data_IF_026778440789
#
_entry.id   IF_026778440789
#
_cell.length_a   1.000
_cell.length_b   1.000
_cell.length_c   1.000
_cell.angle_alpha   90.00
_cell.angle_beta   90.00
_cell.angle_gamma   90.00
#
_symmetry.space_group_name_H-M   'P 1'
#
loop_
_entity.id
_entity.type
_entity.pdbx_description
1 polymer ?
#
# COMPACT_ATOMS: atom_id res chain seq x y z
N UNK A 1 -30.91 3.70 -19.89
CA UNK A 1 -31.67 2.81 -19.28
C UNK A 1 -31.82 3.80 -17.95
N UNK A 2 -33.11 3.98 -17.75
CA UNK A 2 -33.57 4.88 -16.50
C UNK A 2 -32.99 4.24 -15.46
N UNK A 3 -32.71 5.21 -14.09
CA UNK A 3 -31.63 4.80 -13.10
C UNK A 3 -32.80 4.14 -11.98
N UNK A 4 -33.84 3.69 -11.83
CA UNK A 4 -35.23 3.52 -11.41
C UNK A 4 -35.38 2.03 -12.01
N UNK A 5 -35.26 1.66 -13.82
CA UNK A 5 -35.03 0.51 -14.72
C UNK A 5 -33.52 -0.17 -14.20
N UNK A 6 -32.65 0.18 -14.12
CA UNK A 6 -30.94 -0.14 -13.65
C UNK A 6 -31.31 -0.81 -12.27
N UNK A 7 -32.23 -0.09 -11.15
CA UNK A 7 -32.25 -0.71 -9.83
C UNK A 7 -33.46 -2.12 -9.97
N UNK A 8 -34.04 -1.96 -10.90
CA UNK A 8 -35.44 -2.93 -10.90
C UNK A 8 -34.63 -4.01 -10.87
N UNK A 9 -33.75 -4.13 -12.04
CA UNK A 9 -32.78 -5.06 -13.20
C UNK A 9 -31.81 -5.43 -12.42
N UNK A 10 -31.50 -4.90 -11.24
CA UNK A 10 -30.63 -5.28 -10.04
C UNK A 10 -30.99 -6.25 -8.75
N UNK A 11 -32.58 -6.17 -9.00
CA UNK A 11 -33.17 -6.66 -7.66
C UNK A 11 -33.48 -5.47 -6.92
N UNK A 12 -33.15 -4.14 -6.88
CA UNK A 12 -33.25 -3.07 -6.09
C UNK A 12 -33.87 -2.44 -5.98
N UNK A 13 -35.58 -3.16 -5.85
CA UNK A 13 -36.66 -2.16 -5.90
C UNK A 13 -37.10 -1.29 -4.88
N UNK A 14 -36.17 -1.88 -3.17
CA UNK A 14 -36.88 -1.16 -1.87
C UNK A 14 -35.79 0.29 -2.22
N UNK A 15 -35.00 0.11 -2.70
CA UNK A 15 -33.82 1.89 -2.87
C UNK A 15 -34.44 2.27 -4.39
N UNK A 16 -35.06 1.95 -5.22
CA UNK A 16 -35.96 2.56 -6.65
C UNK A 16 -36.85 3.57 -5.55
N UNK A 17 -37.68 2.17 -4.98
CA UNK A 17 -39.36 3.37 -3.96
C UNK A 17 -38.70 4.40 -3.36
N UNK A 18 -37.46 4.09 -2.86
CA UNK A 18 -36.83 5.16 -1.49
C UNK A 18 -36.48 6.53 -2.55
N UNK A 19 -35.55 6.21 -3.55
CA UNK A 19 -35.64 6.79 -4.54
C UNK A 19 -36.68 8.19 -4.87
N UNK A 20 -37.86 7.73 -5.50
CA UNK A 20 -39.09 7.52 -5.83
C UNK A 20 -39.62 8.40 -4.32
N UNK A 21 -39.43 8.11 -3.25
CA UNK A 21 -40.15 8.60 -1.89
C UNK A 21 -39.37 10.15 -1.79
N UNK A 22 -38.29 10.46 -2.17
CA UNK A 22 -37.33 11.44 -1.56
C UNK A 22 -37.37 12.90 -2.94
N UNK A 23 -37.37 13.86 -2.52
CA UNK A 23 -37.31 15.17 -2.98
C UNK A 23 -36.29 16.22 -2.91
N UNK A 24 -35.65 17.19 -3.64
CA UNK A 24 -34.79 18.28 -3.51
C UNK A 24 -33.26 17.63 -3.32
N UNK A 25 -33.23 18.17 -2.38
CA UNK A 25 -31.22 17.83 -1.95
C UNK A 25 -31.08 16.44 -1.58
N UNK A 26 -31.68 15.62 -0.49
CA UNK A 26 -31.60 14.19 -0.34
C UNK A 26 -31.67 13.74 -1.40
N UNK A 27 -33.17 13.87 -2.72
CA UNK A 27 -32.65 12.39 -3.99
C UNK A 27 -31.46 13.10 -4.73
N UNK A 28 -31.07 14.26 -4.45
CA UNK A 28 -30.11 14.42 -5.68
C UNK A 28 -29.00 13.65 -5.23
N UNK A 29 -28.77 13.59 -4.14
CA UNK A 29 -28.03 13.40 -3.19
C UNK A 29 -27.73 11.49 -3.32
N UNK A 30 -28.53 10.94 -3.04
CA UNK A 30 -29.10 9.62 -3.48
C UNK A 30 -28.89 9.06 -4.50
N UNK A 31 -29.80 10.02 -5.30
CA UNK A 31 -29.15 10.00 -7.27
C UNK A 31 -27.56 9.61 -7.49
N UNK A 32 -27.04 10.90 -7.30
CA UNK A 32 -25.36 10.80 -7.11
C UNK A 32 -24.97 9.34 -6.95
N UNK A 33 -25.07 9.23 -5.19
CA UNK A 33 -24.48 7.68 -4.47
C UNK A 33 -24.86 6.45 -5.83
N UNK A 34 -26.38 6.32 -6.18
CA UNK A 34 -26.56 5.04 -7.23
C UNK A 34 -25.75 5.48 -8.40
N UNK A 35 -25.83 6.47 -9.08
CA UNK A 35 -24.66 6.60 -10.35
C UNK A 35 -23.46 6.38 -9.96
N UNK A 36 -22.99 6.38 -8.80
CA UNK A 36 -21.42 6.01 -8.86
C UNK A 36 -21.43 4.73 -8.35
N UNK A 37 -22.62 3.52 -8.67
CA UNK A 37 -22.48 2.43 -8.56
C UNK A 37 -22.60 1.40 -9.84
N UNK A 38 -22.30 0.05 -10.26
CA UNK A 38 -22.45 -0.84 -11.52
C UNK A 38 -23.70 -1.45 -10.66
N UNK A 39 -24.69 -1.34 -10.48
CA UNK A 39 -25.53 -2.51 -10.02
C UNK A 39 -25.89 -3.90 -10.24
N UNK A 40 -25.28 -4.11 -11.33
CA UNK A 40 -25.37 -5.03 -12.60
C UNK A 40 -24.61 -5.87 -12.13
N UNK A 41 -23.17 -5.24 -12.00
CA UNK A 41 -21.78 -6.15 -11.46
C UNK A 41 -22.25 -6.22 -9.39
N UNK A 42 -22.33 -5.53 -9.21
CA UNK A 42 -22.72 -5.42 -7.65
C UNK A 42 -23.60 -6.37 -7.52
N UNK A 43 -25.10 -7.19 -7.95
CA UNK A 43 -26.07 -8.23 -8.42
C UNK A 43 -24.90 -9.38 -8.39
N UNK A 44 -24.01 -9.32 -9.34
CA UNK A 44 -23.22 -10.35 -9.66
C UNK A 44 -22.45 -10.96 -8.86
N UNK A 45 -21.40 -10.02 -8.14
CA UNK A 45 -20.53 -10.16 -6.84
C UNK A 45 -21.57 -10.92 -5.92
N UNK A 46 -23.09 -9.95 -5.26
CA UNK A 46 -23.53 -10.77 -4.10
C UNK A 46 -23.65 -12.50 -4.93
N UNK A 47 -24.41 -12.74 -5.95
CA UNK A 47 -24.96 -13.87 -6.20
C UNK A 47 -23.49 -15.21 -6.15
N UNK A 48 -22.38 -14.75 -6.88
CA UNK A 48 -21.33 -15.01 -6.79
C UNK A 48 -20.59 -15.81 -5.06
N UNK A 49 -20.70 -14.45 -4.67
CA UNK A 49 -20.18 -14.91 -2.87
C UNK A 49 -20.87 -15.08 -1.72
N UNK A 50 -22.41 -14.86 -1.99
CA UNK A 50 -23.52 -15.16 -0.96
C UNK A 50 -23.38 -16.92 -0.44
N UNK A 51 -23.30 -17.65 -2.01
CA UNK A 51 -23.47 -18.91 -2.15
C UNK A 51 -22.20 -19.60 -1.71
N UNK A 52 -21.11 -19.10 -1.67
CA UNK A 52 -19.57 -19.52 -1.39
C UNK A 52 -19.05 -19.75 -0.40
N UNK A 53 -18.13 -20.46 0.16
CA UNK A 53 -18.09 -21.35 1.19
C UNK A 53 -16.69 -20.38 1.47
N UNK A 54 -16.07 -20.04 3.09
CA UNK A 54 -14.91 -19.30 3.25
C UNK A 54 -13.91 -20.02 2.85
N UNK A 55 -13.96 -21.42 2.33
CA UNK A 55 -13.00 -22.40 2.20
C UNK A 55 -12.52 -22.43 0.89
N UNK A 56 -13.68 -22.05 -0.17
CA UNK A 56 -13.32 -21.85 -1.68
C UNK A 56 -11.98 -20.87 -1.89
N UNK A 57 -11.62 -19.78 -0.78
CA UNK A 57 -10.56 -19.28 -1.40
C UNK A 57 -9.23 -19.32 -1.27
N UNK A 58 -9.06 -20.75 -1.06
CA UNK A 58 -7.71 -21.34 -1.07
C UNK A 58 -7.28 -22.11 -2.25
N UNK A 59 -5.99 -22.05 -2.64
CA UNK A 59 -5.85 -23.21 -3.65
C UNK A 59 -5.71 -24.74 -3.42
N UNK A 60 -5.83 -25.79 -3.90
CA UNK A 60 -5.49 -26.66 -3.41
C UNK A 60 -4.03 -27.59 -3.57
N UNK A 61 -3.23 -26.64 -4.37
CA UNK A 61 -2.24 -26.64 -4.50
C UNK A 61 -1.12 -25.37 -4.61
N UNK A 62 -0.52 -25.45 -2.83
CA UNK A 62 0.36 -24.27 -2.74
C UNK A 62 1.57 -24.72 -2.51
N UNK A 63 2.53 -24.04 -3.18
CA UNK A 63 4.11 -24.32 -3.20
C UNK A 63 4.95 -23.10 -2.61
N UNK A 64 5.64 -23.14 -1.79
CA UNK A 64 6.45 -21.98 -1.45
C UNK A 64 7.11 -21.26 -2.66
N UNK A 65 7.08 -20.19 -2.53
CA UNK A 65 7.78 -19.01 -3.15
C UNK A 65 9.07 -18.68 -2.80
N UNK A 66 10.36 -19.10 -3.35
CA UNK A 66 11.71 -19.09 -2.57
C UNK A 66 11.68 -17.62 -2.76
N UNK A 67 12.74 -16.61 -2.34
CA UNK A 67 13.23 -15.67 -2.30
C UNK A 67 14.79 -15.63 -2.00
N UNK A 68 15.69 -14.49 -2.37
CA UNK A 68 16.95 -14.62 -0.99
C UNK A 68 17.18 -13.43 -0.83
N UNK A 69 18.02 -12.63 0.23
CA UNK A 69 18.39 -11.43 0.16
C UNK A 69 19.02 -10.67 -0.47
N UNK A 70 18.63 -9.62 -1.07
CA UNK A 70 19.33 -8.77 -2.27
C UNK A 70 20.35 -8.75 -2.43
N UNK A 71 20.91 -7.94 -1.20
CA UNK A 71 22.04 -7.51 -0.96
C UNK A 71 23.10 -8.33 -0.86
N UNK A 72 22.79 -9.61 -0.55
CA UNK A 72 23.91 -10.99 -0.49
C UNK A 72 23.91 -11.48 -2.15
N UNK A 73 23.46 -11.03 -3.10
CA UNK A 73 23.38 -11.22 -4.73
C UNK A 73 24.33 -10.66 -5.10
N UNK A 74 25.35 -10.84 -5.84
CA UNK A 74 26.64 -10.63 -6.49
C UNK A 74 26.33 -9.85 -7.32
N UNK A 75 25.06 -9.31 -8.15
CA UNK A 75 24.71 -8.54 -9.22
C UNK A 75 23.70 -7.20 -8.23
N UNK A 76 23.50 -7.17 -7.27
CA UNK A 76 23.66 -6.31 -6.51
C UNK A 76 23.21 -4.33 -6.95
N UNK A 77 24.85 -4.09 -6.71
CA UNK A 77 25.33 -3.01 -7.32
C UNK A 77 25.13 -2.38 -8.81
N UNK A 78 24.93 -3.88 -9.39
CA UNK A 78 24.87 -4.20 -10.99
C UNK A 78 23.51 -3.23 -11.23
N UNK A 79 22.38 -3.53 -9.71
CA UNK A 79 21.32 -3.29 -10.05
C UNK A 79 20.36 -2.07 -9.18
N UNK A 80 21.28 -1.39 -8.41
CA UNK A 80 21.63 -0.18 -7.84
C UNK A 80 21.86 0.67 -9.29
N UNK A 81 23.07 0.40 -9.43
CA UNK A 81 23.30 1.55 -10.94
C UNK A 81 22.31 1.64 -11.52
N UNK A 82 21.65 0.35 -12.48
CA UNK A 82 20.82 0.02 -13.29
C UNK A 82 19.16 1.21 -12.94
N UNK A 83 19.39 0.74 -11.28
CA UNK A 83 18.06 2.01 -11.46
C UNK A 83 18.75 2.75 -11.10
N UNK A 84 19.11 3.96 -10.35
CA UNK A 84 19.87 5.32 -10.89
C UNK A 84 19.96 5.97 -11.70
N UNK A 85 20.24 5.04 -13.05
CA UNK A 85 20.36 5.43 -14.09
C UNK A 85 18.62 5.62 -14.53
N UNK A 86 17.78 5.05 -14.37
CA UNK A 86 16.61 4.78 -14.79
C UNK A 86 15.91 6.18 -13.71
N UNK A 87 16.00 5.85 -12.68
CA UNK A 87 15.60 7.26 -11.90
C UNK A 87 16.32 8.56 -12.30
N UNK A 88 17.38 8.76 -12.80
CA UNK A 88 18.39 9.97 -13.02
C UNK A 88 17.54 10.57 -14.98
N UNK A 89 16.83 9.39 -15.69
CA UNK A 89 16.10 9.80 -16.75
C UNK A 89 14.58 9.54 -16.85
N UNK A 90 14.08 9.81 -15.18
CA UNK A 90 12.97 9.81 -15.13
C UNK A 90 11.99 9.10 -15.49
N UNK A 91 12.56 7.59 -15.31
CA UNK A 91 11.70 6.70 -15.84
C UNK A 91 11.09 5.65 -14.42
N UNK A 92 10.64 6.46 -13.28
CA UNK A 92 10.39 5.70 -12.28
C UNK A 92 9.63 6.79 -11.73
N UNK A 93 8.27 6.22 -11.07
CA UNK A 93 7.54 6.98 -10.18
C UNK A 93 6.98 6.03 -8.90
N UNK A 94 6.77 7.03 -8.17
CA UNK A 94 6.24 6.46 -6.94
C UNK A 94 4.64 6.65 -6.88
N UNK A 95 3.91 5.35 -6.13
CA UNK A 95 2.51 5.39 -6.08
C UNK A 95 2.58 5.13 -4.55
N UNK A 96 1.95 5.60 -3.72
CA UNK A 96 1.64 5.65 -2.09
C UNK A 96 0.06 5.40 -2.26
N UNK A 97 -0.22 3.97 -1.57
CA UNK A 97 -1.82 3.89 -1.36
C UNK A 97 -2.09 4.27 -0.14
N UNK A 98 -2.67 5.85 0.31
CA UNK A 98 -3.61 6.39 1.32
C UNK A 98 -4.59 6.59 1.48
N UNK A 99 -5.56 5.12 1.29
CA UNK A 99 -6.97 5.37 1.29
C UNK A 99 -7.50 5.31 2.58
N UNK A 100 -6.85 4.54 3.12
CA UNK A 100 -6.95 4.04 4.80
C UNK A 100 -6.91 5.29 5.79
N UNK A 101 -7.61 5.09 7.27
CA UNK A 101 -7.90 5.84 7.88
C UNK A 101 -7.04 5.62 9.40
N UNK A 102 -6.51 6.15 9.95
CA UNK A 102 -6.07 5.96 11.48
C UNK A 102 -6.58 6.00 12.73
N UNK A 103 -7.96 5.48 12.22
CA UNK A 103 -8.99 4.84 13.18
C UNK A 103 -7.96 3.88 14.20
N UNK A 104 -7.73 3.00 13.83
CA UNK A 104 -7.00 1.46 15.05
C UNK A 104 -5.68 2.24 15.48
N UNK A 105 -5.48 3.73 15.44
CA UNK A 105 -4.17 4.37 16.05
C UNK A 105 -4.67 5.34 17.19
N UNK A 106 -6.32 5.41 16.86
CA UNK A 106 -6.88 6.63 17.94
C UNK A 106 -6.88 7.68 17.42
N UNK A 107 -6.65 7.87 16.18
CA UNK A 107 -6.30 8.87 15.08
C UNK A 107 -7.27 9.12 14.31
N UNK A 108 -8.11 10.55 14.07
CA UNK A 108 -9.22 11.10 13.60
C UNK A 108 -9.10 11.40 12.26
N UNK A 109 -8.47 11.11 11.06
CA UNK A 109 -7.62 11.74 10.21
C UNK A 109 -7.35 10.33 8.76
N UNK A 110 -7.05 10.82 8.12
CA UNK A 110 -5.80 10.13 6.82
C UNK A 110 -4.34 9.71 7.76
N UNK A 111 -4.01 8.33 7.61
CA UNK A 111 -2.73 7.87 8.70
C UNK A 111 -1.35 8.54 8.32
N UNK A 112 -1.25 8.90 6.53
CA UNK A 112 -0.36 10.02 6.69
C UNK A 112 0.15 10.77 6.79
N UNK A 113 -1.14 11.54 7.80
CA UNK A 113 -0.95 12.64 8.66
C UNK A 113 -0.55 12.78 10.01
N UNK A 114 -0.29 11.12 10.64
CA UNK A 114 -0.24 10.78 12.17
C UNK A 114 1.52 10.89 12.29
N UNK A 115 1.86 11.61 13.28
CA UNK A 115 3.50 12.02 14.09
C UNK A 115 3.23 10.53 14.81
N UNK A 116 4.30 9.78 14.59
CA UNK A 116 4.23 8.38 15.13
C UNK A 116 5.70 8.57 16.67
N UNK A 117 5.95 10.10 16.74
CA UNK A 117 6.33 10.81 17.94
C UNK A 117 7.79 10.52 18.11
N UNK A 118 8.40 11.07 16.86
CA UNK A 118 10.21 10.44 16.65
C UNK A 118 10.41 11.95 16.75
N UNK A 119 11.46 12.80 17.95
CA UNK A 119 12.17 14.03 18.19
C UNK A 119 11.52 15.05 16.96
N UNK A 120 11.53 14.63 15.65
CA UNK A 120 11.26 15.93 14.66
C UNK A 120 9.69 15.84 14.81
N UNK A 121 8.96 15.21 15.56
CA UNK A 121 7.36 15.54 15.19
C UNK A 121 6.77 14.77 13.84
N UNK A 122 8.23 14.79 12.44
CA UNK A 122 7.35 14.79 10.89
C UNK A 122 6.27 13.37 11.00
N UNK A 123 5.54 13.89 10.05
CA UNK A 123 4.58 13.31 10.05
C UNK A 123 5.00 11.63 8.82
N UNK A 124 3.94 10.57 8.84
CA UNK A 124 4.50 9.92 7.98
C UNK A 124 4.36 10.17 6.43
N UNK A 125 4.27 11.13 6.09
CA UNK A 125 4.03 12.20 4.39
C UNK A 125 5.01 12.79 4.48
N UNK A 126 5.63 13.46 5.61
CA UNK A 126 6.65 14.28 5.35
C UNK A 126 7.88 13.49 5.34
N UNK A 127 8.23 12.85 6.01
CA UNK A 127 9.02 11.20 6.20
C UNK A 127 8.98 10.83 4.81
N UNK A 128 8.30 10.53 4.10
CA UNK A 128 8.22 9.54 2.88
C UNK A 128 8.48 10.96 1.70
N UNK A 129 7.84 12.01 1.83
CA UNK A 129 8.08 13.25 0.79
C UNK A 129 9.96 13.44 1.40
N UNK A 130 10.64 13.70 2.21
CA UNK A 130 12.08 14.28 2.20
C UNK A 130 12.36 12.71 2.15
N UNK A 131 12.86 11.78 2.07
CA UNK A 131 13.33 10.51 0.90
C UNK A 131 12.90 10.56 0.13
N UNK A 132 11.89 10.78 -0.95
CA UNK A 132 11.92 11.37 -2.27
C UNK A 132 12.30 12.40 -2.54
N UNK A 133 12.29 13.39 -1.90
CA UNK A 133 13.18 14.66 -2.34
C UNK A 133 15.16 14.30 -1.96
N UNK A 134 15.34 13.58 -1.45
CA UNK A 134 17.27 13.26 -1.32
C UNK A 134 17.16 12.71 -2.49
N UNK A 135 16.45 11.36 -2.79
CA UNK A 135 16.55 10.56 -4.13
C UNK A 135 16.72 11.34 -4.96
N UNK A 136 15.64 12.32 -5.20
CA UNK A 136 15.20 12.94 -6.58
C UNK A 136 16.88 13.77 -6.32
N UNK A 137 17.28 14.37 -5.51
CA UNK A 137 18.54 15.04 -5.42
C UNK A 137 19.85 14.39 -5.83
N UNK A 138 19.71 13.39 -5.66
CA UNK A 138 21.24 12.22 -5.59
C UNK A 138 20.98 11.93 -7.09
N UNK A 139 20.15 11.50 -7.86
CA UNK A 139 19.62 11.38 -9.07
C UNK A 139 19.90 11.96 -10.05
N UNK A 140 19.70 13.27 -9.54
CA UNK A 140 19.29 14.70 -10.31
C UNK A 140 18.21 14.94 -11.19
N UNK A 141 16.89 13.91 -10.79
CA UNK A 141 15.82 14.37 -11.61
C UNK A 141 14.45 14.23 -10.58
N UNK A 142 13.71 14.68 -10.61
CA UNK A 142 12.36 15.01 -10.17
C UNK A 142 11.48 13.43 -9.96
N UNK A 143 11.57 12.53 -8.95
CA UNK A 143 10.78 11.84 -8.81
C UNK A 143 8.88 11.55 -8.72
N UNK A 144 7.84 11.71 -9.70
CA UNK A 144 6.50 11.87 -9.50
C UNK A 144 6.16 10.74 -9.13
N UNK A 145 5.28 11.76 -7.65
CA UNK A 145 4.03 11.25 -6.59
C UNK A 145 2.47 10.88 -6.94
N UNK A 146 2.41 9.71 -7.38
CA UNK A 146 1.25 9.46 -7.44
C UNK A 146 0.29 9.02 -5.80
N UNK A 147 -0.72 9.87 -5.31
CA UNK A 147 -0.92 9.50 -3.67
C UNK A 147 -2.41 9.30 -3.92
N UNK A 148 -3.22 7.99 -3.76
CA UNK A 148 -4.35 7.04 -4.26
C UNK A 148 -4.73 7.64 -2.67
N UNK A 149 -5.91 8.04 -2.20
CA UNK A 149 -6.50 8.46 -0.88
C UNK A 149 -7.82 7.42 -1.12
N UNK A 150 -9.15 7.71 0.24
CA UNK A 150 -10.37 7.50 -0.50
C UNK A 150 -11.20 8.55 -0.50
N UNK A 151 -12.50 8.36 -1.34
CA UNK A 151 -13.34 9.71 -0.93
C UNK A 151 -13.37 10.45 0.59
N UNK A 152 -13.41 9.83 1.78
CA UNK A 152 -12.94 9.76 3.37
C UNK A 152 -12.11 11.02 3.78
N UNK A 153 -10.85 10.65 2.78
CA UNK A 153 -9.82 11.15 3.04
C UNK A 153 -9.27 12.47 2.39
N UNK A 154 -9.76 12.49 0.84
CA UNK A 154 -8.98 13.11 -0.17
C UNK A 154 -9.29 14.54 0.15
N UNK A 155 -9.81 15.19 0.43
CA UNK A 155 -9.51 16.40 0.93
C UNK A 155 -8.70 16.64 2.07
N UNK A 156 -9.08 16.04 3.16
CA UNK A 156 -8.11 15.99 4.47
C UNK A 156 -6.68 16.11 3.73
N UNK A 157 -6.07 14.94 3.39
CA UNK A 157 -4.74 14.88 3.02
C UNK A 157 -4.54 16.07 1.83
N UNK A 158 -4.88 16.24 0.95
CA UNK A 158 -4.91 17.30 0.14
C UNK A 158 -4.42 19.07 0.50
N UNK A 159 -5.73 18.91 1.71
CA UNK A 159 -5.26 20.19 2.63
C UNK A 159 -3.98 20.46 3.39
N UNK A 160 -3.54 18.93 4.04
CA UNK A 160 -2.32 18.88 4.58
C UNK A 160 -1.11 18.95 3.91
N UNK A 161 -0.92 18.37 2.74
CA UNK A 161 -0.27 19.03 1.82
C UNK A 161 -0.28 20.66 1.36
N UNK A 162 -1.34 21.27 1.12
CA UNK A 162 -1.05 22.24 0.76
C UNK A 162 -0.64 22.88 1.72
N UNK A 163 -0.71 22.88 3.34
CA UNK A 163 -0.75 23.52 4.03
C UNK A 163 0.93 23.21 4.44
N UNK A 164 1.20 22.58 4.54
CA UNK A 164 3.10 22.46 4.63
C UNK A 164 3.72 22.21 3.56
N UNK A 165 3.40 23.32 2.43
CA UNK A 165 3.89 23.46 1.30
C UNK A 165 4.54 22.49 0.21
N UNK A 166 3.47 21.48 0.39
CA UNK A 166 4.35 20.18 -0.46
C UNK A 166 5.18 19.54 0.06
N UNK A 167 5.84 19.41 1.12
CA UNK A 167 7.21 19.75 1.70
C UNK A 167 8.29 19.72 1.03
N UNK A 168 7.81 21.17 0.50
CA UNK A 168 9.02 21.83 -0.28
C UNK A 168 9.30 20.58 -1.96
N UNK A 169 8.16 19.81 -2.23
CA UNK A 169 7.99 18.91 -3.17
C UNK A 169 7.65 19.94 -4.27
N UNK A 170 7.76 19.68 -5.43
CA UNK A 170 6.45 20.75 -7.15
C UNK A 170 5.57 20.34 -6.95
N UNK A 171 4.37 20.97 -6.52
CA UNK A 171 3.12 20.22 -6.70
C UNK A 171 2.57 19.17 -8.20
N UNK A 172 3.11 20.17 -8.99
CA UNK A 172 3.23 19.55 -10.72
C UNK A 172 3.54 18.18 -10.96
N UNK A 173 4.72 17.57 -9.97
CA UNK A 173 5.14 15.99 -9.90
C UNK A 173 4.40 15.41 -9.12
N UNK A 174 3.24 16.17 -8.45
CA UNK A 174 2.59 15.60 -6.67
C UNK A 174 1.22 15.26 -7.71
N UNK A 175 0.25 13.98 -8.00
CA UNK A 175 -0.65 13.81 -8.08
C UNK A 175 -1.77 13.01 -7.37
N UNK A 176 -2.72 13.68 -6.82
CA UNK A 176 -3.60 12.92 -5.96
C UNK A 176 -5.14 12.39 -6.86
N UNK A 177 -5.33 11.24 -6.36
CA UNK A 177 -6.69 10.74 -6.85
C UNK A 177 -7.68 9.96 -5.71
N UNK A 178 -8.31 9.27 -6.37
CA UNK A 178 -9.59 8.71 -5.33
C UNK A 178 -9.25 7.46 -5.66
N UNK A 179 -9.68 6.37 -4.65
CA UNK A 179 -9.86 4.66 -5.20
C UNK A 179 -11.26 5.19 -5.20
N UNK A 180 -12.20 4.04 -6.24
CA UNK A 180 -13.18 3.45 -5.91
C UNK A 180 -14.11 3.40 -4.30
N UNK A 181 -15.65 3.36 -4.20
CA UNK A 181 -15.94 2.61 -3.05
C UNK A 181 -17.30 1.86 -3.80
N UNK A 182 -17.64 0.53 -3.34
CA UNK A 182 -19.07 -0.46 -3.06
C UNK A 182 -19.88 0.00 -2.40
N UNK A 183 -20.75 0.14 -2.70
CA UNK A 183 -21.96 -0.18 -2.08
C UNK A 183 -21.96 -1.49 -0.85
N UNK A 184 -22.22 -1.87 0.41
CA UNK A 184 -22.44 -2.42 1.39
C UNK A 184 -24.17 -2.61 1.33
N UNK A 185 -23.94 -4.70 1.10
CA UNK A 185 -25.45 -4.99 1.47
C UNK A 185 -25.87 -5.48 2.20
N UNK A 186 -27.02 -5.72 2.41
CA UNK A 186 -27.49 -6.35 3.65
C UNK A 186 -27.47 -7.80 3.49
N UNK A 187 -28.12 -8.50 4.16
CA UNK A 187 -27.97 -10.31 3.93
C UNK A 187 -28.26 -11.03 3.03
N UNK A 188 -29.90 -10.34 2.43
CA UNK A 188 -30.74 -10.60 1.68
C UNK A 188 -30.10 -9.55 0.40
N UNK A 189 -29.18 -8.95 0.20
CA UNK A 189 -28.76 -8.42 -1.27
C UNK A 189 -29.07 -7.13 -1.73
N UNK A 190 -29.47 -6.56 -0.49
CA UNK A 190 -30.49 -5.11 -0.73
C UNK A 190 -29.34 -4.14 -0.69
N UNK A 191 -29.27 -2.94 -0.85
CA UNK A 191 -28.41 -1.76 -0.76
C UNK A 191 -28.31 -1.22 0.78
N UNK A 192 -27.50 -1.06 1.40
CA UNK A 192 -27.34 -0.56 2.58
C UNK A 192 -28.08 1.09 2.62
N UNK A 193 -28.54 1.33 3.35
CA UNK A 193 -29.11 3.16 2.99
C UNK A 193 -29.45 3.67 4.22
N UNK A 194 -28.11 4.97 5.16
CA UNK A 194 -28.09 5.03 6.08
C UNK A 194 -29.12 6.03 6.95
N UNK A 195 -28.88 6.81 7.96
CA UNK A 195 -30.28 7.49 8.24
C UNK A 195 -30.15 9.11 7.47
N UNK A 196 -28.87 9.42 6.90
CA UNK A 196 -29.24 10.62 6.35
C UNK A 196 -30.00 10.23 4.49
N UNK A 197 -30.49 9.16 4.26
CA UNK A 197 -30.54 8.74 3.02
C UNK A 197 -29.04 8.65 2.32
N UNK A 198 -28.55 8.12 2.59
CA UNK A 198 -27.26 7.96 1.62
C UNK A 198 -26.43 6.32 1.67
N UNK A 199 -26.48 6.26 0.54
CA UNK A 199 -25.67 4.43 0.35
C UNK A 199 -24.67 4.94 1.09
N UNK A 200 -24.63 3.38 2.07
CA UNK A 200 -23.37 2.91 3.12
C UNK A 200 -22.39 2.61 2.35
N UNK A 201 -21.27 3.57 1.61
CA UNK A 201 -20.19 3.23 0.83
C UNK A 201 -18.86 3.22 1.56
N UNK A 202 -18.42 1.88 1.20
CA UNK A 202 -16.97 1.41 1.77
C UNK A 202 -16.03 1.44 0.70
N UNK A 203 -14.51 1.84 0.89
CA UNK A 203 -13.63 1.38 -0.20
C UNK A 203 -13.77 -0.38 -0.33
N UNK A 204 -13.62 -0.18 -1.89
CA UNK A 204 -13.51 -1.31 -2.61
C UNK A 204 -12.04 -2.08 -2.52
N UNK A 205 -11.54 -1.86 -1.18
CA UNK A 205 -10.16 -2.59 -1.20
C UNK A 205 -8.64 -2.44 -2.03
N UNK A 206 -7.65 -2.43 -1.50
CA UNK A 206 -6.39 -2.01 -1.98
C UNK A 206 -6.43 -2.40 -3.40
N UNK A 207 -7.00 -3.33 -3.99
CA UNK A 207 -7.03 -3.81 -5.15
C UNK A 207 -7.21 -3.18 -6.48
N UNK A 208 -9.05 -2.14 -6.11
CA UNK A 208 -9.13 -1.05 -6.46
C UNK A 208 -8.09 0.13 -6.95
N UNK A 209 -6.33 0.02 -6.78
CA UNK A 209 -5.73 0.96 -7.30
C UNK A 209 -5.17 0.70 -8.47
N UNK A 210 -5.59 -0.57 -9.34
CA UNK A 210 -5.53 -0.32 -10.47
C UNK A 210 -6.46 0.44 -11.78
N UNK A 211 -7.88 0.05 -11.28
CA UNK A 211 -8.65 0.56 -11.87
C UNK A 211 -8.73 1.94 -11.36
N UNK A 212 -8.36 2.67 -10.11
CA UNK A 212 -8.56 3.96 -9.77
C UNK A 212 -7.29 4.98 -10.83
N UNK A 213 -5.62 3.79 -10.43
CA UNK A 213 -5.11 4.56 -11.25
C UNK A 213 -5.07 5.01 -13.06
N UNK A 214 -6.11 4.33 -13.48
CA UNK A 214 -6.55 4.17 -15.15
C UNK A 214 -7.64 5.28 -15.22
N UNK A 215 -8.82 5.33 -14.78
CA UNK A 215 -9.83 6.08 -14.37
C UNK A 215 -9.65 7.56 -13.98
N UNK A 216 -8.65 7.78 -13.11
CA UNK A 216 -8.38 9.07 -12.89
C UNK A 216 -7.20 9.64 -13.47
N UNK A 217 -6.79 8.97 -15.18
CA UNK A 217 -5.93 9.93 -15.78
C UNK A 217 -4.30 9.74 -15.19
N UNK A 218 -4.44 9.39 -14.07
CA UNK A 218 -2.94 9.37 -13.65
C UNK A 218 -1.59 8.06 -14.68
N UNK A 219 -2.55 6.78 -14.72
CA UNK A 219 -1.50 5.88 -15.82
C UNK A 219 -0.82 6.39 -17.12
N UNK A 220 -2.17 7.31 -17.88
CA UNK A 220 -1.92 8.02 -18.90
C UNK A 220 -0.89 9.48 -18.52
N UNK A 221 -0.95 10.33 -17.26
CA UNK A 221 -0.02 11.35 -16.96
C UNK A 221 1.38 10.19 -16.35
N UNK A 222 1.46 9.27 -16.13
CA UNK A 222 2.77 9.04 -16.08
C UNK A 222 3.41 8.30 -17.19
N UNK A 223 2.55 8.21 -18.04
CA UNK A 223 2.90 7.18 -19.37
C UNK A 223 3.71 8.42 -20.28
N UNK A 224 2.93 9.78 -20.15
CA UNK A 224 3.19 11.13 -21.44
C UNK A 224 4.52 11.89 -20.52
N UNK A 225 4.94 11.52 -19.10
CA UNK A 225 6.28 11.69 -18.74
C UNK A 225 7.48 10.52 -19.05
N UNK A 226 7.57 9.77 -19.35
CA UNK A 226 8.23 8.45 -19.85
C UNK A 226 8.59 8.02 -18.94
N UNK A 227 7.41 7.43 -17.65
CA UNK A 227 7.79 6.29 -16.83
C UNK A 227 7.43 5.15 -17.24
N UNK A 228 8.48 3.97 -16.60
CA UNK A 228 8.48 2.64 -17.00
C UNK A 228 7.83 1.83 -16.08
N UNK A 229 8.89 2.46 -14.70
CA UNK A 229 8.67 1.70 -13.82
C UNK A 229 7.60 2.43 -12.57
N UNK A 230 6.61 1.27 -11.77
CA UNK A 230 5.84 2.27 -10.64
C UNK A 230 5.86 1.55 -9.46
N UNK A 231 6.69 2.27 -8.74
CA UNK A 231 7.03 1.86 -7.17
C UNK A 231 5.29 2.18 -6.45
N UNK A 232 5.06 0.70 -5.76
CA UNK A 232 4.25 0.90 -5.22
C UNK A 232 3.96 0.77 -3.61
N UNK A 233 3.63 1.71 -2.89
CA UNK A 233 3.60 0.61 -1.63
C UNK A 233 2.28 1.49 -0.15
N UNK A 234 2.79 1.04 0.96
CA UNK A 234 1.41 1.49 1.77
C UNK A 234 1.89 2.15 2.73
N UNK A 235 1.18 3.50 3.14
CA UNK A 235 1.57 4.28 4.13
C UNK A 235 1.99 4.12 5.12
N UNK A 236 1.84 2.64 5.93
CA UNK A 236 1.97 2.55 7.09
C UNK A 236 2.94 2.17 7.61
N UNK A 237 4.39 1.55 6.35
CA UNK A 237 5.25 1.95 6.60
C UNK A 237 6.35 2.69 7.01
N UNK A 238 6.76 2.85 8.03
CA UNK A 238 7.91 3.74 8.43
C UNK A 238 8.90 3.40 8.10
N UNK A 239 9.52 2.57 7.34
CA UNK A 239 11.22 2.58 6.94
C UNK A 239 10.85 2.52 5.93
N UNK A 240 10.10 2.05 5.09
CA UNK A 240 9.78 2.27 3.23
C UNK A 240 10.81 2.99 2.87
N UNK A 241 11.98 1.97 2.18
CA UNK A 241 13.04 2.70 1.17
C UNK A 241 11.90 2.99 -0.58
N UNK A 242 11.84 4.02 -0.31
CA UNK A 242 10.64 4.33 -1.40
C UNK A 242 11.43 4.19 -2.99
N UNK A 243 11.20 3.98 -3.87
CA UNK A 243 11.66 3.88 -5.11
C UNK A 243 12.99 3.66 -5.05
N UNK A 244 14.00 2.42 -3.98
CA UNK A 244 14.99 1.96 -4.11
C UNK A 244 15.61 1.64 -5.37
N UNK A 245 16.99 1.94 -5.42
CA UNK A 245 17.45 2.02 -6.92
C UNK A 245 17.72 0.38 -7.34
N UNK A 246 18.24 -0.34 -6.22
CA UNK A 246 18.63 -1.78 -6.32
C UNK A 246 17.23 -2.35 -6.67
N UNK A 247 15.86 -2.26 -6.01
CA UNK A 247 14.70 -3.05 -6.56
C UNK A 247 14.40 -2.34 -7.89
N UNK A 248 14.45 -1.12 -8.41
CA UNK A 248 13.96 -1.03 -9.91
C UNK A 248 15.00 -1.81 -11.11
N UNK A 249 16.20 -1.56 -10.53
CA UNK A 249 16.81 -2.35 -11.40
C UNK A 249 17.13 -3.77 -11.44
N UNK A 250 16.27 -4.36 -10.38
CA UNK A 250 16.98 -5.67 -10.42
C UNK A 250 15.30 -6.36 -11.25
N UNK A 251 14.13 -5.47 -11.30
CA UNK A 251 13.17 -5.70 -12.32
C UNK A 251 13.69 -5.23 -13.46
N UNK A 252 14.62 -4.34 -13.79
CA UNK A 252 15.17 -4.11 -15.30
C UNK A 252 15.60 -4.67 -15.85
N UNK A 253 16.80 -5.73 -15.20
CA UNK A 253 17.32 -6.59 -15.34
C UNK A 253 16.69 -7.90 -15.90
N UNK A 254 15.34 -7.89 -15.19
CA UNK A 254 15.11 -9.54 -15.51
C UNK A 254 14.12 -9.22 -16.85
N UNK A 255 14.25 -10.35 -17.16
CA UNK A 255 14.07 -10.40 -18.96
C UNK A 255 12.69 -11.85 -18.95
N UNK A 256 11.85 -11.20 -17.96
CA UNK A 256 10.62 -12.45 -17.87
C UNK A 256 9.81 -11.36 -17.03
N UNK A 257 9.67 -11.00 -16.13
CA UNK A 257 8.81 -10.49 -14.79
C UNK A 257 8.46 -8.84 -15.24
N UNK A 258 7.27 -9.09 -15.16
CA UNK A 258 6.60 -7.70 -15.27
C UNK A 258 6.11 -6.21 -14.15
N UNK A 259 6.92 -7.75 -12.86
CA UNK A 259 6.02 -7.02 -11.52
C UNK A 259 7.27 -7.72 -10.72
N UNK A 260 7.65 -6.73 -9.82
CA UNK A 260 8.21 -7.86 -8.59
C UNK A 260 7.43 -7.13 -7.17
N UNK A 261 7.80 -7.80 -6.10
CA UNK A 261 7.68 -7.43 -4.64
C UNK A 261 9.19 -7.56 -3.48
N UNK A 262 8.91 -7.03 -2.87
CA UNK A 262 9.83 -6.87 -1.34
C UNK A 262 9.63 -7.84 -0.68
N UNK A 263 9.91 -8.57 0.10
CA UNK A 263 9.98 -9.93 0.67
C UNK A 263 10.63 -9.88 2.22
N UNK A 264 10.43 -10.14 3.13
CA UNK A 264 11.22 -10.06 4.56
C UNK A 264 10.74 -11.36 4.48
N UNK A 265 11.76 -12.14 5.59
CA UNK A 265 11.35 -13.56 6.10
C UNK A 265 10.27 -13.48 7.33
N UNK A 266 9.44 -13.91 7.34
CA UNK A 266 8.84 -14.07 8.26
C UNK A 266 9.24 -14.41 9.63
N UNK A 267 8.85 -13.68 10.69
CA UNK A 267 9.21 -13.47 12.50
C UNK A 267 8.93 -14.91 12.86
N UNK A 268 8.07 -15.75 12.56
CA UNK A 268 7.53 -16.82 12.99
C UNK A 268 6.03 -17.44 12.56
N UNK A 269 6.00 -19.01 12.45
CA UNK A 269 5.08 -19.26 12.33
C UNK A 269 3.60 -18.15 12.43
N UNK A 270 3.18 -17.90 13.78
CA UNK A 270 2.51 -17.12 14.22
C UNK A 270 2.13 -15.47 13.94
N UNK A 271 3.49 -14.96 13.09
CA UNK A 271 2.87 -13.77 12.56
C UNK A 271 2.10 -13.38 11.32
N UNK A 272 1.10 -12.30 11.84
CA UNK A 272 0.19 -12.07 10.96
C UNK A 272 0.24 -11.42 9.46
N UNK A 273 1.07 -12.21 9.02
CA UNK A 273 1.76 -11.33 7.37
C UNK A 273 0.82 -12.25 6.31
N UNK A 274 0.62 -11.79 5.01
CA UNK A 274 0.27 -12.99 4.15
C UNK A 274 1.65 -12.97 3.31
N UNK A 275 1.32 -14.47 3.21
CA UNK A 275 2.81 -15.13 2.30
C UNK A 275 3.13 -14.96 0.76
N UNK A 276 4.00 -14.78 0.13
CA UNK A 276 4.54 -15.52 -1.34
C UNK A 276 4.47 -17.00 -1.37
N UNK A 277 3.47 -17.09 -2.71
CA UNK A 277 3.25 -18.71 -2.91
C UNK A 277 2.94 -18.69 -4.07
N UNK A 278 3.32 -20.07 -4.65
CA UNK A 278 2.73 -20.07 -5.78
C UNK A 278 1.35 -20.92 -5.44
N UNK A 279 0.37 -20.66 -6.47
CA UNK A 279 -1.12 -20.89 -5.87
C UNK A 279 -1.51 -21.28 -7.89
N UNK A 280 -1.10 -23.09 -7.59
CA UNK A 280 -1.64 -23.50 -9.23
C UNK A 280 -0.75 -23.12 -10.18
N UNK A 281 0.47 -22.92 -9.89
CA UNK A 281 1.61 -23.00 -10.75
C UNK A 281 1.53 -21.03 -10.72
N UNK A 282 0.90 -20.16 -10.09
CA UNK A 282 1.06 -19.10 -10.32
C UNK A 282 1.61 -17.74 -9.24
N UNK A 283 2.00 -16.73 -9.24
CA UNK A 283 2.75 -16.19 -8.04
C UNK A 283 1.65 -15.65 -7.65
N UNK A 284 1.51 -15.56 -6.12
CA UNK A 284 0.15 -14.90 -5.59
C UNK A 284 0.73 -14.37 -4.21
N UNK A 285 -0.51 -14.29 -3.39
CA UNK A 285 -0.28 -14.16 -2.21
C UNK A 285 -1.41 -14.54 -1.10
N UNK A 286 -1.16 -15.84 -0.43
CA UNK A 286 -1.83 -16.54 0.21
C UNK A 286 -2.01 -15.59 1.84
N UNK A 287 -3.38 -15.32 2.51
CA UNK A 287 -3.80 -14.22 3.54
C UNK A 287 -3.34 -15.06 4.69
N UNK A 288 -2.65 -15.09 5.89
CA UNK A 288 -2.67 -15.61 6.97
C UNK A 288 -3.45 -15.98 7.27
N UNK A 289 -5.24 -15.45 7.42
CA UNK A 289 -6.16 -16.43 7.75
C UNK A 289 -6.28 -17.48 6.81
N UNK A 290 -5.97 -17.93 5.66
CA UNK A 290 -6.21 -18.66 4.79
C UNK A 290 -5.28 -19.36 4.35
N UNK A 291 -4.09 -19.35 5.24
CA UNK A 291 -2.91 -20.23 5.05
C UNK A 291 -3.33 -21.24 5.75
N UNK A 292 -3.59 -22.68 5.72
CA UNK A 292 -3.35 -23.74 6.55
C UNK A 292 -2.16 -24.21 7.47
N UNK A 293 -2.89 -24.43 8.57
CA UNK A 293 -1.59 -24.71 9.71
C UNK A 293 -0.12 -25.28 9.17
N UNK A 294 -0.72 -26.84 8.76
CA UNK A 294 0.21 -27.46 8.45
C UNK A 294 1.67 -27.14 7.71
N UNK A 295 0.61 -25.91 6.80
CA UNK A 295 1.91 -25.29 5.58
C UNK A 295 2.76 -24.26 6.56
N UNK A 296 1.84 -23.41 7.71
CA UNK A 296 2.10 -22.34 8.53
C UNK A 296 2.98 -22.64 9.25
N UNK A 297 2.81 -23.92 9.88
CA UNK A 297 4.17 -24.46 10.83
C UNK A 297 5.74 -25.47 9.67
N UNK A 298 5.34 -25.45 8.64
CA UNK A 298 5.93 -25.91 8.05
C UNK A 298 7.40 -25.84 7.98
N UNK A 299 8.78 -26.63 8.43
CA UNK A 299 9.87 -26.01 8.62
C UNK A 299 10.92 -26.95 7.70
N UNK A 300 11.69 -26.27 6.99
CA UNK A 300 12.95 -26.93 6.37
C UNK A 300 14.31 -27.29 7.00
N UNK A 301 15.17 -28.19 6.66
CA UNK A 301 15.41 -29.41 7.52
C UNK A 301 16.70 -28.78 8.54
N UNK A 302 16.56 -27.30 8.23
CA UNK A 302 17.67 -26.26 9.08
C UNK A 302 17.04 -25.63 10.22
N UNK A 303 15.92 -26.10 10.36
CA UNK A 303 14.32 -25.63 11.63
C UNK A 303 13.97 -24.14 10.54
N UNK A 304 14.55 -23.10 9.83
CA UNK A 304 13.12 -22.58 8.71
C UNK A 304 12.18 -22.92 8.52
N UNK A 305 11.17 -21.87 8.47
CA UNK A 305 10.22 -22.04 7.46
C UNK A 305 10.18 -22.14 6.41
N UNK A 306 9.43 -22.98 5.65
CA UNK A 306 9.51 -23.29 4.34
C UNK A 306 8.62 -21.86 3.94
N UNK A 307 7.55 -21.75 4.17
CA UNK A 307 6.78 -20.93 4.17
C UNK A 307 6.93 -19.20 4.11
N UNK A 308 7.99 -18.48 4.41
CA UNK A 308 8.86 -17.82 5.16
C UNK A 308 8.48 -16.38 4.07
N UNK A 309 8.06 -15.98 2.96
CA UNK A 309 8.32 -15.05 2.19
C UNK A 309 6.81 -14.04 2.32
N UNK A 310 7.07 -13.39 3.99
CA UNK A 310 6.22 -12.27 4.31
C UNK A 310 5.84 -10.89 3.16
N UNK A 311 4.36 -10.86 2.99
CA UNK A 311 4.17 -9.69 2.21
C UNK A 311 4.52 -8.55 2.62
N UNK A 312 5.42 -7.48 2.37
CA UNK A 312 5.33 -6.12 2.95
C UNK A 312 4.77 -4.80 2.23
N UNK A 313 3.69 -5.34 1.61
CA UNK A 313 3.06 -4.50 0.57
C UNK A 313 4.03 -3.64 -0.07
N UNK A 314 5.27 -3.67 -0.44
CA UNK A 314 6.01 -2.93 -1.34
C UNK A 314 6.03 -3.57 -3.08
N UNK A 315 5.88 -2.89 -3.89
CA UNK A 315 5.93 -4.00 -5.19
C UNK A 315 6.18 -2.62 -6.43
N UNK A 316 6.49 -3.60 -7.11
CA UNK A 316 6.90 -2.33 -8.41
C UNK A 316 6.84 -2.84 -9.64
N UNK A 317 5.67 -2.82 -10.41
CA UNK A 317 5.10 -2.99 -11.64
C UNK A 317 6.04 -1.74 -13.38
N UNK A 318 6.30 -2.49 -13.86
CA UNK A 318 6.26 -1.96 -15.26
C UNK A 318 5.06 -1.78 -15.84
N UNK A 319 5.34 -0.47 -16.35
CA UNK A 319 3.52 -0.03 -17.39
C UNK A 319 2.89 -0.79 -17.92
N UNK A 320 3.78 -1.70 -18.61
CA UNK A 320 3.24 -2.90 -19.53
C UNK A 320 2.45 -3.79 -18.79
N UNK A 321 3.24 -3.90 -18.00
CA UNK A 321 1.92 -4.92 -16.15
C UNK A 321 0.69 -4.04 -15.88
N UNK A 322 0.92 -2.83 -15.62
CA UNK A 322 0.08 -2.01 -14.99
C UNK A 322 -1.47 -1.71 -16.30
N UNK A 323 -0.75 -1.63 -17.76
CA UNK A 323 -1.76 -1.91 -18.75
C UNK A 323 -2.67 -2.74 -19.06
N UNK A 324 -2.21 -4.15 -18.70
CA UNK A 324 -2.50 -5.38 -18.34
C UNK A 324 -3.71 -5.16 -17.54
N UNK A 325 -3.19 -4.77 -16.19
CA UNK A 325 -4.12 -4.66 -15.39
C UNK A 325 -5.29 -3.78 -15.41
N UNK A 326 -5.23 -2.54 -16.26
CA UNK A 326 -6.24 -1.87 -16.36
C UNK A 326 -7.83 -2.80 -17.24
N UNK A 327 -7.60 -3.45 -17.82
CA UNK A 327 -8.76 -4.11 -18.04
C UNK A 327 -8.91 -5.84 -17.72
N UNK A 328 -7.93 -6.28 -16.41
CA UNK A 328 -7.91 -7.31 -15.67
C UNK A 328 -9.31 -7.26 -14.58
N UNK A 329 -9.74 -7.99 -14.59
CA UNK A 329 -11.14 -8.51 -13.64
C UNK A 329 -9.96 -9.43 -12.04
N UNK A 330 -9.83 -8.37 -11.50
CA UNK A 330 -9.54 -8.92 -9.61
C UNK A 330 -10.67 -9.51 -9.17
N UNK A 331 -10.41 -10.63 -8.51
CA UNK A 331 -11.73 -11.28 -7.80
C UNK A 331 -12.51 -10.50 -6.87
N UNK A 332 -13.30 -10.34 -6.41
CA UNK A 332 -13.59 -9.91 -4.96
C UNK A 332 -13.73 -11.34 -4.27
N UNK A 333 -13.26 -10.55 -2.70
CA UNK A 333 -13.23 -11.64 -1.47
C UNK A 333 -14.41 -10.68 -0.99
N UNK A 334 -15.25 -11.66 0.25
CA UNK A 334 -16.31 -10.67 1.13
C UNK A 334 -15.47 -11.23 2.41
N UNK A 335 -16.20 -9.91 3.43
CA UNK A 335 -15.84 -9.82 4.51
C UNK A 335 -17.61 -9.29 5.20
N UNK A 336 -17.74 -10.24 6.01
CA UNK A 336 -19.38 -9.69 6.84
C UNK A 336 -18.91 -8.35 8.30
N UNK A 337 -19.41 -7.69 8.29
CA UNK A 337 -19.54 -6.97 9.13
C UNK A 337 -20.92 -5.98 9.60
N UNK A 338 -20.63 -5.39 10.86
CA UNK A 338 -22.18 -4.48 11.00
C UNK A 338 -21.98 -3.28 10.09
N UNK A 339 -23.13 -2.70 9.78
CA UNK A 339 -23.02 -1.64 8.45
C UNK A 339 -24.33 -0.49 8.95
N UNK A 340 -24.29 0.53 9.41
CA UNK A 340 -25.51 1.46 10.02
C UNK A 340 -26.91 0.64 10.54
N UNK A 341 -26.13 -0.27 11.50
CA UNK A 341 -26.97 -1.14 12.75
C UNK A 341 -27.63 -2.31 12.39
N UNK A 342 -27.52 -2.93 11.02
CA UNK A 342 -27.51 -4.10 10.52
C UNK A 342 -26.57 -5.02 10.61
N UNK A 343 -26.17 -5.77 10.59
CA UNK A 343 -25.31 -7.19 11.01
C UNK A 343 -25.32 -7.83 10.01
N UNK A 344 -24.21 -8.73 9.92
CA UNK A 344 -23.93 -9.75 9.17
C UNK A 344 -23.81 -9.00 7.24
N UNK A 345 -23.81 -7.77 7.11
CA UNK A 345 -23.62 -7.25 5.83
C UNK A 345 -22.74 -7.86 4.93
N UNK A 346 -22.45 -8.05 3.71
CA UNK A 346 -21.71 -8.12 2.69
C UNK A 346 -20.99 -6.56 2.09
N UNK A 347 -19.56 -7.02 2.66
CA UNK A 347 -18.85 -5.66 2.28
C UNK A 347 -17.61 -6.36 0.95
N UNK A 348 -17.60 -6.12 0.21
CA UNK A 348 -17.10 -6.73 -0.78
C UNK A 348 -15.16 -5.69 -1.41
N UNK A 349 -14.26 -6.43 -1.09
CA UNK A 349 -12.97 -5.73 -1.05
C UNK A 349 -12.15 -6.68 -2.45
N UNK A 350 -11.18 -5.53 -3.29
CA UNK A 350 -10.10 -6.59 -4.18
C UNK A 350 -8.79 -6.43 -3.61
N UNK A 351 -8.04 -7.21 -3.62
CA UNK A 351 -6.73 -7.40 -2.92
C UNK A 351 -5.53 -7.03 -3.70
N UNK A 352 -5.00 -6.18 -3.63
CA UNK A 352 -3.43 -5.82 -4.55
C UNK A 352 -3.19 -7.24 -5.27
N UNK A 353 -3.08 -7.81 -4.40
CA UNK A 353 -2.14 -9.32 -4.52
C UNK A 353 -2.27 -9.99 -5.35
N UNK A 354 -3.87 -10.08 -5.80
CA UNK A 354 -4.47 -10.55 -6.79
C UNK A 354 -4.01 -9.83 -8.13
N UNK A 355 -3.50 -9.12 -8.24
CA UNK A 355 -2.56 -8.76 -9.44
C UNK A 355 -1.52 -9.65 -10.20
N UNK A 356 -1.01 -10.76 -9.41
CA UNK A 356 -0.03 -11.22 -9.79
C UNK A 356 0.18 -13.14 -10.37
N UNK A 357 -1.49 -13.29 -10.08
CA UNK A 357 -1.46 -14.46 -11.09
C UNK A 357 -2.17 -13.62 -12.64
N UNK A 358 -2.58 -12.38 -12.54
CA UNK A 358 -2.66 -12.26 -13.95
C UNK A 358 -1.79 -11.26 -14.80
N UNK A 359 -0.77 -10.91 -14.37
CA UNK A 359 0.58 -11.08 -14.64
C UNK A 359 1.27 -11.84 -15.20
N UNK A 360 1.60 -13.53 -14.20
CA UNK A 360 1.62 -14.56 -14.74
C UNK A 360 3.01 -14.40 -14.17
N UNK A 361 4.10 -13.65 -13.90
CA UNK A 361 5.46 -13.53 -13.40
C UNK A 361 5.14 -12.49 -12.25
N UNK A 362 6.44 -12.95 -11.49
CA UNK A 362 6.57 -12.09 -10.50
C UNK A 362 8.03 -12.11 -9.70
N UNK A 363 9.05 -11.35 -9.68
CA UNK A 363 10.31 -11.16 -9.16
C UNK A 363 10.26 -10.77 -7.25
N UNK A 364 10.78 -12.19 -6.65
CA UNK A 364 10.77 -12.15 -5.39
C UNK A 364 12.04 -11.23 -5.00
N UNK A 365 11.75 -9.93 -3.68
CA UNK A 365 13.53 -9.77 -3.73
C UNK A 365 12.96 -9.80 -2.75
N UNK A 366 14.24 -10.25 -1.86
CA UNK A 366 14.06 -10.22 -0.39
C UNK A 366 15.18 -8.94 0.40
N UNK A 367 14.47 -8.56 1.49
CA UNK A 367 15.45 -7.41 2.06
C UNK A 367 15.49 -7.79 3.63
N UNK A 368 16.13 -6.63 4.11
CA UNK A 368 16.28 -7.03 5.66
C UNK A 368 15.47 -6.31 6.31
N UNK A 369 14.27 -7.00 7.22
CA UNK A 369 13.17 -6.59 7.95
C UNK A 369 13.49 -5.04 8.55
N UNK A 370 14.45 -5.27 9.43
CA UNK A 370 14.95 -3.90 10.60
C UNK A 370 15.50 -2.85 9.39
N UNK A 371 15.90 -2.86 8.54
CA UNK A 371 16.36 -1.78 7.37
C UNK A 371 14.77 -1.43 6.49
N UNK A 372 13.37 -1.90 6.18
CA UNK A 372 12.81 -1.71 5.33
C UNK A 372 11.09 -1.83 5.77
N UNK A 373 11.39 -2.56 6.74
CA UNK A 373 9.54 -2.96 7.22
C UNK A 373 9.49 -2.38 8.71
N UNK A 374 8.74 -1.79 8.92
CA UNK A 374 8.08 -1.12 10.26
C UNK A 374 6.80 -0.41 10.07
N UNK A 375 5.39 -1.45 10.29
CA UNK A 375 4.28 -0.80 9.54
C UNK A 375 3.71 -0.10 11.09
N UNK A 376 2.96 0.02 11.04
CA UNK A 376 2.10 1.41 12.11
C UNK A 376 0.82 1.34 11.92
N UNK A 377 0.20 0.27 12.39
CA UNK A 377 -1.53 -0.62 12.35
C UNK A 377 -1.95 -0.27 13.54
N UNK A 378 -1.42 -0.49 15.05
CA UNK A 378 -2.17 -0.55 16.23
C UNK A 378 -1.94 0.70 17.20
N UNK A 379 -2.60 1.17 18.01
CA UNK A 379 -1.88 2.25 18.57
C UNK A 379 -1.27 1.63 19.74
N UNK A 380 -0.85 0.62 20.12
CA UNK A 380 0.11 0.00 20.87
C UNK A 380 0.65 -1.89 20.23
N UNK A 381 1.62 -1.94 20.92
CA UNK A 381 2.09 -3.38 21.19
C UNK A 381 2.72 -3.26 19.64
N UNK A 382 2.54 -4.78 19.14
CA UNK A 382 3.08 -4.81 18.02
C UNK A 382 2.60 -3.60 16.79
N UNK A 383 3.27 -3.30 15.51
CA UNK A 383 2.90 -2.88 14.81
C UNK A 383 2.46 -1.16 15.16
N UNK A 384 3.48 -0.82 16.19
CA UNK A 384 2.74 0.23 16.83
C UNK A 384 3.71 1.43 16.53
N UNK A 385 3.39 3.24 17.35
CA UNK A 385 4.26 4.18 16.92
C UNK A 385 5.62 3.66 17.35
N UNK A 386 5.45 3.13 19.06
CA UNK A 386 6.47 2.73 19.84
C UNK A 386 7.47 1.92 18.87
N UNK A 387 6.80 0.45 18.38
CA UNK A 387 7.89 -0.04 17.71
C UNK A 387 8.67 0.32 16.84
N UNK A 388 7.99 1.44 15.79
CA UNK A 388 8.71 1.92 14.59
C UNK A 388 9.66 2.61 14.72
N UNK A 389 9.53 3.73 16.11
CA UNK A 389 10.15 4.56 16.84
C UNK A 389 11.32 4.10 16.97
N UNK A 390 11.29 2.74 17.58
CA UNK A 390 12.49 2.19 18.06
C UNK A 390 13.22 0.90 16.99
N UNK A 391 12.79 0.57 15.77
CA UNK A 391 13.44 0.55 14.59
C UNK A 391 14.09 1.46 13.97
N UNK A 392 13.09 2.53 13.48
CA UNK A 392 13.65 3.48 12.68
C UNK A 392 15.53 4.43 13.82
N UNK A 393 15.05 4.07 14.64
CA UNK A 393 15.51 4.67 16.58
C UNK A 393 17.30 3.95 16.44
N UNK A 394 17.06 2.11 15.82
CA UNK A 394 18.23 1.41 15.94
C UNK A 394 18.63 1.27 14.57
N UNK A 395 18.08 1.53 13.39
CA UNK A 395 18.41 2.05 12.08
C UNK A 395 19.36 2.58 12.24
N UNK A 396 19.13 3.91 12.40
CA UNK A 396 19.51 5.43 11.78
C UNK A 396 21.04 5.01 13.36
N UNK A 397 20.90 4.81 14.33
CA UNK A 397 22.38 4.33 15.28
C UNK A 397 22.99 3.54 14.08
N UNK A 398 22.96 2.60 13.75
CA UNK A 398 23.66 1.94 12.88
C UNK A 398 24.32 2.43 11.76
N UNK A 399 23.87 3.24 10.77
CA UNK A 399 23.69 4.15 10.17
C UNK A 399 25.13 5.34 10.59
N UNK A 400 24.87 5.66 11.97
CA UNK A 400 26.10 6.48 12.42
C UNK A 400 27.19 5.83 12.61
N UNK A 401 26.85 4.64 13.04
CA UNK A 401 28.17 3.75 13.53
C UNK A 401 29.04 3.44 12.32
N UNK A 402 28.15 2.87 11.34
CA UNK A 402 28.89 2.34 9.95
C UNK A 402 29.77 3.93 9.47
N UNK A 403 29.16 4.99 9.29
CA UNK A 403 30.09 6.25 9.30
C UNK A 403 31.05 6.41 10.25
N UNK A 404 31.40 5.70 11.10
CA UNK A 404 32.33 5.70 12.17
C UNK A 404 32.25 7.05 13.17
N UNK A 405 31.02 7.20 13.59
CA UNK A 405 30.52 8.73 14.27
C UNK A 405 30.56 8.19 15.96
N UNK A 406 31.55 8.66 16.80
CA UNK A 406 31.34 8.32 17.86
C UNK A 406 29.57 8.69 18.90
N UNK A 407 29.20 7.46 18.97
CA UNK A 407 27.53 7.47 19.30
C UNK A 407 27.14 7.04 20.91
N UNK A 408 26.30 7.40 21.49
CA UNK A 408 26.10 7.11 22.88
C UNK A 408 25.63 5.42 22.34
N UNK A 409 26.10 4.55 22.56
CA UNK A 409 25.08 2.92 22.03
C UNK A 409 23.82 2.82 23.09
N UNK A 410 23.82 3.27 23.96
CA UNK A 410 22.48 3.59 25.16
C UNK A 410 21.28 4.14 24.28
N UNK A 411 21.75 5.16 23.67
CA UNK A 411 20.49 6.08 23.07
C UNK A 411 20.22 5.48 21.52
N UNK A 412 18.94 6.17 21.07
CA UNK A 412 18.39 6.02 19.95
C UNK A 412 18.52 6.99 18.92
N UNK A 413 18.94 7.32 17.54
CA UNK A 413 19.00 8.35 16.86
C UNK A 413 18.00 8.49 15.53
N UNK A 414 17.70 9.79 15.29
CA UNK A 414 16.50 10.02 13.95
C UNK A 414 17.36 10.52 13.31
N UNK A 415 17.70 10.30 11.96
CA UNK A 415 18.60 11.09 11.27
C UNK A 415 17.40 11.75 9.76
N UNK A 416 17.05 12.82 9.77
CA UNK A 416 16.70 13.58 8.70
C UNK A 416 16.67 12.56 7.73
N UNK A 417 15.54 12.11 6.66
CA UNK A 417 15.94 11.72 5.48
C UNK A 417 15.81 13.19 4.33
N UNK A 418 16.46 14.42 4.58
CA UNK A 418 17.04 14.79 3.71
C UNK A 418 18.32 14.93 3.48
N UNK A 419 19.10 14.55 5.01
CA UNK A 419 20.48 14.40 5.22
C UNK A 419 21.40 12.89 4.63
N UNK A 420 20.41 11.92 4.86
CA UNK A 420 20.64 10.77 4.43
C UNK A 420 19.30 9.65 4.06
N UNK A 421 19.64 9.11 2.63
CA UNK A 421 17.94 8.17 2.57
C UNK A 421 18.26 6.64 2.95
N UNK A 422 19.23 6.17 2.94
CA UNK A 422 19.94 4.99 3.34
C UNK A 422 21.18 4.78 4.06
N UNK A 423 21.36 5.96 4.61
CA UNK A 423 22.96 5.81 5.51
C UNK A 423 24.35 6.20 4.48
N UNK A 424 23.76 6.81 3.22
CA UNK A 424 24.84 7.41 2.93
C UNK A 424 24.83 9.07 3.21
N UNK A 425 26.45 9.39 2.62
CA UNK A 425 26.66 11.23 3.18
C UNK A 425 26.73 11.04 4.33
N UNK A 426 26.54 10.09 5.56
CA UNK A 426 27.13 10.63 6.75
C UNK A 426 28.70 10.23 7.40
N UNK A 427 28.88 11.64 8.54
CA UNK A 427 30.26 11.37 8.18
C UNK A 427 30.05 12.19 9.88
N UNK A 428 31.12 12.10 10.88
CA UNK A 428 31.46 13.16 12.04
C UNK A 428 31.18 14.30 11.98
N UNK A 429 31.63 14.99 10.95
CA UNK A 429 31.45 16.43 11.04
C UNK A 429 29.98 16.81 10.33
N UNK A 430 29.27 15.97 9.88
CA UNK A 430 28.03 16.20 9.30
C UNK A 430 27.37 15.51 10.70
N UNK A 431 27.28 15.07 11.37
CA UNK A 431 27.29 14.56 12.69
C UNK A 431 26.88 16.29 13.50
N UNK A 432 28.41 16.62 13.96
CA UNK A 432 28.63 17.74 14.73
C UNK A 432 27.69 18.62 14.49
N UNK A 433 27.52 19.08 13.12
CA UNK A 433 26.86 20.24 12.45
C UNK A 433 24.96 20.26 12.79
N UNK A 434 24.74 18.82 12.50
CA UNK A 434 23.49 19.17 12.71
C UNK A 434 22.78 18.15 13.64
N UNK A 435 23.12 17.72 14.75
CA UNK A 435 22.87 17.69 16.16
C UNK A 435 21.94 18.30 16.75
N UNK A 436 20.32 17.69 17.01
CA UNK A 436 19.76 19.10 17.68
C UNK A 436 19.03 19.56 16.59
N UNK A 437 19.47 19.34 15.39
CA UNK A 437 18.79 20.28 13.98
C UNK A 437 18.33 19.05 13.05
N UNK A 438 18.40 17.91 12.84
CA UNK A 438 18.33 17.39 11.29
C UNK A 438 18.90 15.79 12.02
N UNK A 439 19.93 15.97 12.99
CA UNK A 439 19.85 14.74 13.45
C UNK A 439 19.37 14.89 15.16
N UNK A 440 18.56 13.85 16.04
CA UNK A 440 18.51 13.87 17.16
C UNK A 440 18.43 12.20 18.07
N UNK A 441 19.37 12.99 19.30
CA UNK A 441 19.30 11.59 20.21
C UNK A 441 17.63 11.43 20.70
N UNK A 442 17.21 10.10 21.32
CA UNK A 442 16.28 10.02 22.08
C UNK A 442 16.26 8.41 23.08
N UNK A 443 15.45 8.45 23.33
CA UNK A 443 15.14 7.41 24.49
C UNK A 443 14.00 6.39 23.59
N UNK A 444 14.25 5.13 24.00
CA UNK A 444 13.58 4.34 23.73
C UNK A 444 12.19 4.20 24.10
#
# INVERSE_FOLDING_TARGET
MDIIETLNAAGQQELAAKLESLSGDARALLERDIASQDWLALQSIYEEKSSASLSDNVASDIQPMPFKIASDDLRYDYWKETGEILLGKGQVAAFLVAGGQGSRLGFNGPKGMFDIGLPSHKSLFQLQAERLQNLAAQVGHAIPWCIMTSPLNHEATVNFFREHDYFGMNKDDIRFFEQGTICALNPNGKAVVDENNRLALVPDGNGGCFRALSQSGTLAWLVERGVQYVFLYSVDNALCRICDPAFVGALAADGRAVSASKVVAKAGPGEKVGIFAFQNNKPGVVEYSDLPENLRDMTNADGSLTYDGGNIAVHLFKISGLRKLQTGKLPWHTARKTVCGIEKCFKFEQFLFDAFPLLGSMLPFGVIREEEFSPVKNAEGNDSPKTAREMIGKLHREWLRKAHVEIDPHKLYEVSPTLSYAGEGLSRRLFERELGRNIWEFDA
#
